data_IF_806094105138
#
_entry.id   IF_806094105138
#
_cell.length_a   1.000
_cell.length_b   1.000
_cell.length_c   1.000
_cell.angle_alpha   90.00
_cell.angle_beta   90.00
_cell.angle_gamma   90.00
#
_symmetry.space_group_name_H-M   'P 1'
#
loop_
_entity.id
_entity.type
_entity.pdbx_description
1 polymer ?
#
# COMPACT_ATOMS: atom_id res chain seq x y z
N UNK A 1 -16.69 -0.96 -51.04
CA UNK A 1 -16.11 -2.62 -50.52
C UNK A 1 -15.00 -2.71 -49.40
N UNK A 2 -13.66 -2.08 -50.05
CA UNK A 2 -12.29 -1.36 -49.75
C UNK A 2 -12.57 -0.89 -48.63
N UNK A 3 -13.60 -0.05 -48.42
CA UNK A 3 -13.19 0.93 -46.95
C UNK A 3 -13.94 0.54 -45.82
N UNK A 4 -14.80 -0.48 -46.11
CA UNK A 4 -15.74 -1.25 -45.43
C UNK A 4 -14.79 -2.35 -44.65
N UNK A 5 -14.23 -2.79 -45.11
CA UNK A 5 -13.24 -3.64 -45.02
C UNK A 5 -11.67 -3.05 -44.28
N UNK A 6 -11.26 -1.83 -44.54
CA UNK A 6 -10.39 -1.36 -43.87
C UNK A 6 -10.90 -0.99 -42.71
N UNK A 7 -12.25 -0.48 -42.52
CA UNK A 7 -13.15 -0.14 -41.11
C UNK A 7 -13.15 -0.81 -40.12
N UNK A 8 -13.40 -2.11 -40.74
CA UNK A 8 -13.46 -3.52 -39.51
C UNK A 8 -11.83 -3.84 -39.26
N UNK A 9 -10.92 -3.92 -39.77
CA UNK A 9 -9.65 -3.95 -39.70
C UNK A 9 -9.07 -3.48 -38.68
N UNK A 10 -9.01 -1.79 -38.92
CA UNK A 10 -9.40 -0.70 -37.72
C UNK A 10 -9.98 -0.94 -36.86
N UNK A 11 -11.07 -1.20 -36.79
CA UNK A 11 -11.79 -1.49 -35.20
C UNK A 11 -11.28 -2.89 -34.74
N UNK A 12 -10.97 -3.72 -35.21
CA UNK A 12 -10.27 -5.27 -35.16
C UNK A 12 -8.97 -4.87 -33.87
N UNK A 13 -8.52 -4.02 -34.81
CA UNK A 13 -7.14 -3.86 -34.64
C UNK A 13 -7.07 -2.72 -33.49
N UNK A 14 -8.08 -2.07 -32.88
CA UNK A 14 -8.27 -0.93 -32.07
C UNK A 14 -8.59 -1.51 -30.47
N UNK A 15 -9.90 -2.32 -31.15
CA UNK A 15 -10.56 -3.57 -29.82
C UNK A 15 -9.43 -4.82 -29.68
N UNK A 16 -8.22 -5.46 -29.88
CA UNK A 16 -6.94 -5.64 -29.77
C UNK A 16 -6.39 -5.12 -28.85
N UNK A 17 -5.99 -3.97 -29.55
CA UNK A 17 -4.92 -3.26 -28.42
C UNK A 17 -6.32 -2.39 -27.41
N UNK A 18 -6.66 -2.67 -27.47
CA UNK A 18 -8.07 -1.88 -25.96
C UNK A 18 -7.95 -2.84 -24.98
N UNK A 19 -8.30 -4.10 -25.56
CA UNK A 19 -8.22 -5.25 -24.94
C UNK A 19 -7.24 -6.01 -24.47
N UNK A 20 -6.21 -5.52 -24.80
CA UNK A 20 -4.59 -6.12 -24.53
C UNK A 20 -4.30 -5.14 -23.17
N UNK A 21 -4.54 -3.58 -23.58
CA UNK A 21 -4.23 -2.84 -22.26
C UNK A 21 -5.36 -3.04 -21.19
N UNK A 22 -6.31 -2.61 -21.48
CA UNK A 22 -6.97 -2.68 -19.94
C UNK A 22 -7.13 -3.85 -19.21
N UNK A 23 -6.53 -5.10 -19.24
CA UNK A 23 -5.92 -6.13 -18.59
C UNK A 23 -4.44 -6.36 -18.05
N UNK A 24 -4.24 -4.93 -17.81
CA UNK A 24 -2.82 -5.10 -17.57
C UNK A 24 -2.87 -4.73 -15.89
N UNK A 25 -1.63 -4.55 -15.20
CA UNK A 25 -1.96 -4.15 -13.67
C UNK A 25 -1.48 -2.98 -13.62
N UNK A 26 -0.60 -2.26 -14.74
CA UNK A 26 -0.58 -0.88 -14.95
C UNK A 26 -1.94 0.02 -15.01
N UNK A 27 -3.22 -0.18 -16.22
CA UNK A 27 -3.92 0.27 -16.50
C UNK A 27 -5.18 -0.15 -15.14
N UNK A 28 -5.15 -1.19 -14.28
CA UNK A 28 -5.75 -1.09 -12.94
C UNK A 28 -5.45 0.13 -12.03
N UNK A 29 -4.04 0.12 -11.52
CA UNK A 29 -2.87 1.22 -11.05
C UNK A 29 -3.82 2.59 -11.59
N UNK A 30 -4.02 2.34 -12.95
CA UNK A 30 -4.65 3.88 -13.79
C UNK A 30 -6.23 4.70 -12.94
N UNK A 31 -6.09 3.06 -13.07
CA UNK A 31 -8.11 3.31 -13.10
C UNK A 31 -8.76 3.55 -11.36
N UNK A 32 -7.42 3.06 -11.02
CA UNK A 32 -7.74 3.49 -9.04
C UNK A 32 -6.88 4.67 -8.82
N UNK A 33 -6.06 5.24 -9.53
CA UNK A 33 -5.40 6.82 -9.45
C UNK A 33 -6.51 7.36 -9.85
N UNK A 34 -6.97 7.31 -11.40
CA UNK A 34 -8.28 8.00 -11.64
C UNK A 34 -9.91 8.37 -9.87
N UNK A 35 -10.05 7.00 -9.97
CA UNK A 35 -11.09 7.07 -8.97
C UNK A 35 -11.08 7.93 -7.57
N UNK A 36 -9.26 7.43 -7.16
CA UNK A 36 -9.17 7.98 -5.63
C UNK A 36 -9.08 9.91 -6.20
N UNK A 37 -8.28 10.41 -7.38
CA UNK A 37 -8.92 11.57 -7.65
C UNK A 37 -10.24 12.16 -8.09
N UNK A 38 -10.90 11.49 -7.77
CA UNK A 38 -12.96 11.51 -8.67
C UNK A 38 -13.50 11.06 -7.41
N UNK A 39 -12.66 11.20 -6.08
CA UNK A 39 -13.10 10.63 -4.93
C UNK A 39 -14.46 9.90 -4.88
N UNK A 40 -13.91 8.73 -5.68
CA UNK A 40 -14.84 7.97 -5.60
C UNK A 40 -14.29 6.55 -4.76
N UNK A 41 -14.95 6.65 -3.80
CA UNK A 41 -13.98 5.51 -2.66
C UNK A 41 -14.91 3.78 -3.57
N UNK A 42 -15.89 3.87 -3.90
CA UNK A 42 -16.44 2.67 -3.99
C UNK A 42 -15.78 2.04 -5.41
N UNK A 43 -15.49 3.15 -6.56
CA UNK A 43 -14.56 2.37 -7.65
C UNK A 43 -13.11 2.28 -7.40
N UNK A 44 -12.32 3.14 -6.31
CA UNK A 44 -11.17 2.56 -5.67
C UNK A 44 -10.78 1.92 -4.79
N UNK A 45 -11.94 1.09 -3.89
CA UNK A 45 -11.99 -0.45 -3.06
C UNK A 45 -12.29 -1.18 -3.90
N UNK A 46 -12.62 -1.46 -4.90
CA UNK A 46 -12.46 -2.19 -6.21
C UNK A 46 -11.27 -2.95 -6.32
N UNK A 47 -10.07 -1.71 -6.43
CA UNK A 47 -8.62 -2.16 -7.12
C UNK A 47 -7.86 -2.39 -5.47
N UNK A 48 -8.26 -2.71 -4.67
CA UNK A 48 -7.51 -2.52 -3.09
C UNK A 48 -8.02 -3.88 -2.14
N UNK A 49 -7.14 -4.38 -1.93
CA UNK A 49 -8.04 -5.61 -0.75
C UNK A 49 -7.63 -5.19 0.37
N UNK A 50 -8.42 -4.16 1.03
CA UNK A 50 -8.26 -3.66 2.17
C UNK A 50 -7.78 -4.74 3.26
N UNK A 51 -8.84 -5.53 3.07
CA UNK A 51 -8.34 -6.01 4.41
C UNK A 51 -7.36 -7.05 4.71
N UNK A 52 -6.81 -7.19 3.28
CA UNK A 52 -5.55 -8.38 3.47
C UNK A 52 -4.30 -7.04 3.85
N UNK A 53 -4.82 -6.00 3.15
CA UNK A 53 -3.63 -5.22 3.16
C UNK A 53 -3.28 -4.42 4.73
N UNK A 54 -4.90 -4.12 4.91
CA UNK A 54 -4.17 -3.85 6.53
C UNK A 54 -3.79 -5.02 7.76
N UNK A 55 -4.20 -6.35 7.29
CA UNK A 55 -3.83 -7.21 8.59
C UNK A 55 -2.36 -7.47 8.05
N UNK A 56 -2.03 -7.51 7.02
CA UNK A 56 -0.70 -7.43 6.45
C UNK A 56 0.28 -6.37 7.05
N UNK A 57 0.19 -5.02 6.99
CA UNK A 57 0.44 -3.98 7.48
C UNK A 57 0.65 -4.22 9.09
N UNK A 58 -0.69 -4.48 9.71
CA UNK A 58 -0.61 -4.15 10.65
C UNK A 58 0.13 -5.24 11.50
N UNK A 59 -0.09 -6.52 11.40
CA UNK A 59 1.06 -7.92 11.52
C UNK A 59 2.86 -7.07 11.74
N UNK A 60 2.95 -6.31 10.54
CA UNK A 60 4.28 -6.14 10.26
C UNK A 60 4.82 -5.13 10.94
N UNK A 61 3.77 -4.20 11.71
CA UNK A 61 4.12 -2.97 12.22
C UNK A 61 4.14 -3.67 13.82
N UNK A 62 3.14 -4.12 14.15
CA UNK A 62 3.16 -4.97 15.57
C UNK A 62 4.71 -6.29 15.78
N UNK A 63 4.71 -6.73 14.82
CA UNK A 63 6.14 -7.21 14.92
C UNK A 63 7.45 -6.41 15.05
N UNK A 64 7.57 -5.20 14.44
CA UNK A 64 8.74 -4.57 14.79
C UNK A 64 8.86 -3.78 15.72
N UNK A 65 7.43 -3.28 16.16
CA UNK A 65 7.55 -2.74 17.71
C UNK A 65 7.79 -3.37 18.34
N UNK A 66 6.95 -4.84 18.91
CA UNK A 66 7.52 -5.70 19.90
C UNK A 66 8.83 -5.98 19.92
N UNK A 67 9.57 -6.12 18.46
CA UNK A 67 10.91 -6.48 18.05
C UNK A 67 11.81 -5.13 19.12
N UNK A 68 11.22 -3.97 18.95
CA UNK A 68 11.88 -2.98 19.48
C UNK A 68 12.00 -3.17 21.03
N UNK A 69 10.77 -3.13 21.57
CA UNK A 69 10.28 -3.40 22.71
C UNK A 69 11.10 -4.15 23.47
N UNK A 70 11.32 -5.39 23.20
CA UNK A 70 11.86 -6.48 23.81
C UNK A 70 13.02 -6.18 23.77
N UNK A 71 14.15 -5.57 22.51
CA UNK A 71 15.39 -5.14 22.67
C UNK A 71 15.54 -4.16 23.74
N UNK A 72 14.40 -3.22 23.65
CA UNK A 72 14.92 -2.00 24.90
C UNK A 72 14.58 -2.88 26.43
N UNK A 73 13.86 -3.71 26.58
CA UNK A 73 13.67 -4.37 28.23
C UNK A 73 14.87 -5.29 28.17
N UNK A 74 15.48 -5.95 27.37
CA UNK A 74 16.41 -6.50 27.37
C UNK A 74 17.39 -5.67 28.17
N UNK A 75 17.92 -4.48 27.45
CA UNK A 75 18.97 -3.78 27.34
C UNK A 75 19.20 -2.91 28.67
N UNK A 76 17.62 -2.75 29.71
CA UNK A 76 17.23 -1.59 30.72
C UNK A 76 17.92 -2.81 31.64
N UNK A 77 18.17 -2.13 32.62
CA UNK A 77 19.16 -2.63 33.81
C UNK A 77 18.11 -3.13 35.04
N UNK A 78 16.69 -2.47 34.55
CA UNK A 78 15.48 -2.50 35.91
C UNK A 78 15.69 -4.24 35.90
N UNK A 79 15.14 -4.68 37.34
CA UNK A 79 14.34 -6.20 37.57
C UNK A 79 13.38 -6.45 36.67
N UNK A 80 13.42 -7.63 36.58
CA UNK A 80 11.90 -8.52 36.03
C UNK A 80 11.78 -8.54 34.69
N UNK A 81 13.22 -8.43 33.47
CA UNK A 81 13.62 -8.72 32.75
C UNK A 81 12.14 -9.16 32.36
N UNK A 82 12.47 -10.69 32.44
CA UNK A 82 11.54 -11.85 32.07
C UNK A 82 9.66 -11.52 31.73
N UNK A 83 9.54 -11.08 33.28
CA UNK A 83 7.91 -11.02 33.53
C UNK A 83 7.51 -9.53 32.54
N UNK A 84 8.37 -8.57 32.06
CA UNK A 84 7.84 -7.33 31.76
C UNK A 84 7.93 -8.04 29.98
N UNK A 85 8.67 -8.87 29.91
CA UNK A 85 8.57 -9.24 28.23
C UNK A 85 7.11 -10.20 28.47
N UNK A 86 6.76 -10.92 29.21
CA UNK A 86 5.77 -11.56 29.15
C UNK A 86 4.73 -11.03 29.08
N UNK A 87 4.66 -10.05 29.91
CA UNK A 87 3.38 -8.85 29.70
C UNK A 87 3.24 -8.13 28.38
N UNK A 88 4.25 -7.56 27.71
CA UNK A 88 4.43 -7.14 26.51
C UNK A 88 3.76 -8.09 25.45
N UNK A 89 4.65 -9.68 25.52
CA UNK A 89 3.65 -10.12 24.60
C UNK A 89 2.25 -10.60 24.69
N UNK A 90 1.56 -10.12 26.28
CA UNK A 90 0.30 -10.39 26.61
C UNK A 90 -0.67 -9.73 25.60
N UNK A 91 0.06 -8.70 25.75
CA UNK A 91 -0.35 -7.02 25.33
C UNK A 91 -0.31 -6.93 23.76
N UNK A 92 0.59 -7.83 22.83
CA UNK A 92 1.12 -7.97 22.11
C UNK A 92 -0.39 -7.80 20.96
N UNK A 93 -1.60 -9.15 20.75
CA UNK A 93 -2.55 -8.77 19.89
C UNK A 93 -3.46 -7.56 20.46
N UNK A 94 -3.57 -6.66 21.79
CA UNK A 94 -4.30 -5.53 21.32
C UNK A 94 -3.50 -4.18 20.96
N UNK A 95 -2.44 -4.54 20.92
CA UNK A 95 -1.87 -3.74 20.36
C UNK A 95 -2.34 -3.99 18.44
N UNK A 96 -1.98 -5.32 18.14
CA UNK A 96 -2.45 -5.53 16.50
C UNK A 96 -3.97 -5.35 16.34
N UNK A 97 -4.99 -4.88 17.17
CA UNK A 97 -6.33 -4.96 17.08
C UNK A 97 -6.08 -3.42 16.72
N UNK A 98 -5.41 -2.20 17.64
CA UNK A 98 -5.58 -0.93 17.66
C UNK A 98 -4.96 -0.50 16.34
N UNK A 99 -3.84 -1.29 15.87
CA UNK A 99 -2.95 -1.09 14.44
C UNK A 99 -4.05 -1.13 13.38
N UNK A 100 -4.58 -2.41 13.60
CA UNK A 100 -5.55 -2.84 12.35
C UNK A 100 -6.84 -1.82 12.06
N UNK A 101 -7.04 -1.44 13.21
CA UNK A 101 -8.47 -0.47 12.68
C UNK A 101 -7.82 0.85 12.47
N UNK A 102 -6.34 1.41 12.90
CA UNK A 102 -5.66 2.58 12.38
C UNK A 102 -5.06 2.52 11.31
N UNK A 103 -5.28 1.68 10.68
CA UNK A 103 -4.47 0.93 9.12
C UNK A 103 -5.50 1.04 8.40
N UNK A 104 -6.96 0.39 8.81
CA UNK A 104 -7.66 0.47 7.80
C UNK A 104 -8.89 1.61 7.48
N UNK A 105 -9.08 2.41 8.67
CA UNK A 105 -9.43 4.19 8.55
C UNK A 105 -8.28 4.94 7.27
N UNK A 106 -6.96 4.50 7.63
CA UNK A 106 -5.85 4.95 7.16
C UNK A 106 -6.11 4.86 5.29
N UNK A 107 -6.43 3.51 5.19
CA UNK A 107 -6.75 3.10 3.44
C UNK A 107 -7.59 3.77 3.24
N UNK A 108 -8.79 3.61 4.23
CA UNK A 108 -10.13 4.22 3.74
C UNK A 108 -10.13 5.64 3.41
N UNK A 109 -9.06 6.20 3.90
CA UNK A 109 -9.16 7.85 4.16
C UNK A 109 -8.56 8.02 2.01
N UNK A 110 -7.44 7.14 2.37
CA UNK A 110 -6.36 7.54 1.12
C UNK A 110 -7.33 7.28 0.18
N UNK A 111 -7.94 5.88 0.28
CA UNK A 111 -9.47 5.52 -0.98
C UNK A 111 -10.15 6.65 -1.49
N UNK A 112 -10.44 7.25 -0.35
CA UNK A 112 -11.84 8.25 -0.13
C UNK A 112 -11.24 9.65 -1.08
N UNK A 113 -9.95 9.65 -1.54
CA UNK A 113 -9.02 11.53 -1.95
C UNK A 113 -9.64 12.16 -0.57
N UNK A 114 -9.74 11.90 0.22
CA UNK A 114 -10.34 13.06 1.47
C UNK A 114 -9.24 14.24 1.50
N UNK A 115 -9.15 15.25 1.54
CA UNK A 115 -8.11 16.35 1.98
C UNK A 115 -7.79 16.51 3.29
N UNK A 116 -8.74 16.10 4.31
CA UNK A 116 -8.92 16.68 5.63
C UNK A 116 -8.05 15.28 6.70
N UNK A 117 -6.88 14.42 6.03
CA UNK A 117 -6.09 14.05 6.15
C UNK A 117 -4.61 15.16 6.12
N UNK A 118 -4.74 16.58 5.72
CA UNK A 118 -3.58 17.66 5.58
C UNK A 118 -3.31 18.14 6.95
N UNK A 119 -4.44 17.79 8.27
CA UNK A 119 -4.26 19.15 9.18
C UNK A 119 -3.44 18.62 10.43
N UNK A 120 -3.44 17.25 10.68
CA UNK A 120 -3.29 17.20 12.38
C UNK A 120 -2.54 16.18 12.54
N UNK A 121 -1.87 15.28 11.81
CA UNK A 121 -1.03 13.74 11.98
C UNK A 121 0.39 14.09 11.19
N UNK A 122 1.36 13.26 11.41
CA UNK A 122 2.12 13.05 10.43
C UNK A 122 2.33 12.48 9.19
N UNK A 123 0.86 11.85 9.22
CA UNK A 123 0.26 11.97 8.63
C UNK A 123 0.08 12.75 6.90
N UNK A 124 -0.17 14.13 7.79
CA UNK A 124 -0.58 15.15 6.86
C UNK A 124 0.50 15.93 5.97
N UNK A 125 1.48 15.10 5.83
CA UNK A 125 2.58 15.72 4.31
C UNK A 125 2.24 14.91 3.22
N UNK A 126 1.54 13.32 3.22
CA UNK A 126 1.20 12.52 1.91
C UNK A 126 -0.31 13.45 1.02
N UNK A 127 0.34 14.20 0.83
CA UNK A 127 -0.69 15.00 -0.52
C UNK A 127 -1.14 14.28 -1.71
N UNK A 128 -2.24 13.83 -0.72
CA UNK A 128 -3.16 13.08 -1.86
C UNK A 128 -3.56 13.52 -3.53
N UNK A 129 -3.16 14.44 -3.70
CA UNK A 129 -3.25 15.30 -5.25
C UNK A 129 -2.53 15.48 -5.44
N UNK A 130 -1.22 14.50 -4.81
CA UNK A 130 0.31 14.94 -5.50
C UNK A 130 0.57 13.28 -6.15
N UNK A 131 -0.11 12.60 -5.68
CA UNK A 131 0.28 11.12 -7.07
C UNK A 131 0.18 11.14 -8.57
N UNK A 132 0.14 12.18 -9.21
CA UNK A 132 0.24 12.44 -10.18
C UNK A 132 1.66 11.99 -11.09
N UNK A 133 2.99 11.78 -10.46
CA UNK A 133 4.29 11.33 -10.59
C UNK A 133 4.28 10.20 -10.42
N UNK A 134 3.39 9.25 -9.72
CA UNK A 134 3.36 8.21 -9.37
C UNK A 134 3.73 7.38 -10.66
N UNK A 135 4.06 6.37 -11.12
CA UNK A 135 4.32 5.93 -12.35
C UNK A 135 5.19 4.54 -12.20
N UNK A 136 4.80 3.28 -13.26
CA UNK A 136 4.96 2.00 -12.85
C UNK A 136 6.62 2.11 -13.93
N UNK A 137 7.25 1.63 -12.83
CA UNK A 137 8.85 1.39 -13.32
C UNK A 137 9.10 -0.24 -14.34
N UNK A 138 8.51 -0.65 -13.26
CA UNK A 138 8.29 -2.63 -13.90
C UNK A 138 7.47 -3.23 -13.39
N UNK A 139 6.66 -3.95 -14.23
CA UNK A 139 5.79 -4.95 -13.95
C UNK A 139 6.17 -6.18 -14.56
N UNK A 140 5.66 -7.23 -13.33
CA UNK A 140 6.10 -9.03 -13.62
C UNK A 140 5.12 -9.64 -13.52
N UNK A 141 4.40 -9.88 -14.52
CA UNK A 141 2.97 -10.72 -14.40
C UNK A 141 3.32 -12.66 -14.80
N UNK A 142 2.86 -13.39 -13.67
CA UNK A 142 2.76 -14.64 -13.49
C UNK A 142 1.74 -15.38 -12.99
N UNK A 143 1.00 -15.78 -14.04
CA UNK A 143 -0.18 -16.15 -14.41
C UNK A 143 -1.06 -14.70 -13.66
N UNK A 144 -2.05 -15.14 -12.49
CA UNK A 144 -2.89 -14.59 -12.04
C UNK A 144 -2.23 -13.66 -10.77
N UNK A 145 -0.59 -13.43 -10.73
CA UNK A 145 -0.39 -12.75 -10.06
C UNK A 145 0.86 -11.79 -10.72
N UNK A 146 1.04 -10.42 -10.22
CA UNK A 146 1.67 -9.36 -10.53
C UNK A 146 2.53 -8.80 -9.42
N UNK A 147 3.81 -8.92 -9.51
CA UNK A 147 4.89 -7.84 -8.87
C UNK A 147 4.82 -6.36 -9.69
N UNK A 148 4.77 -5.07 -8.86
CA UNK A 148 4.91 -4.09 -9.72
C UNK A 148 5.59 -2.87 -9.11
N UNK A 149 6.83 -2.58 -9.72
CA UNK A 149 7.45 -1.64 -9.09
C UNK A 149 6.68 -0.30 -9.65
N UNK A 150 6.66 0.92 -8.71
CA UNK A 150 6.07 2.37 -8.64
C UNK A 150 7.55 3.26 -8.02
N UNK A 151 7.21 4.23 -8.53
CA UNK A 151 8.40 5.21 -8.52
C UNK A 151 7.35 6.28 -8.57
N UNK A 152 8.11 7.92 -8.31
CA UNK A 152 7.26 9.31 -8.25
C UNK A 152 6.44 9.21 -7.37
N UNK A 153 6.97 8.22 -5.78
CA UNK A 153 6.25 8.56 -4.74
C UNK A 153 6.47 10.39 -4.23
N UNK A 154 5.11 10.63 -3.67
CA UNK A 154 5.53 11.85 -3.21
C UNK A 154 6.42 12.36 -2.25
N UNK A 155 7.41 13.44 -1.90
CA UNK A 155 8.19 13.78 -1.12
C UNK A 155 8.24 15.57 -0.62
N UNK A 156 8.34 15.17 0.66
CA UNK A 156 8.97 14.09 1.76
C UNK A 156 8.25 13.50 1.99
N UNK A 157 8.28 12.08 1.43
CA UNK A 157 7.66 10.73 2.39
C UNK A 157 7.83 10.45 3.61
N UNK A 158 7.42 10.13 4.60
CA UNK A 158 7.78 9.64 5.72
C UNK A 158 8.66 8.74 5.94
N UNK A 159 8.66 7.51 4.94
CA UNK A 159 9.83 6.69 4.70
C UNK A 159 10.81 6.84 3.74
N UNK A 160 11.02 8.19 3.34
CA UNK A 160 11.96 8.52 2.41
C UNK A 160 12.00 7.26 1.55
N UNK A 161 10.71 6.86 0.42
CA UNK A 161 11.03 5.73 -0.53
C UNK A 161 11.12 6.58 -1.37
N UNK A 162 12.05 6.03 -2.66
CA UNK A 162 12.39 6.71 -4.29
C UNK A 162 11.08 5.26 -4.87
N UNK A 163 10.97 4.23 -4.41
CA UNK A 163 9.91 3.22 -5.08
C UNK A 163 9.42 2.26 -3.86
N UNK A 164 8.61 1.77 -4.66
CA UNK A 164 7.41 0.41 -3.48
C UNK A 164 7.15 -0.33 -3.98
N UNK A 165 7.40 -1.63 -3.97
CA UNK A 165 7.07 -3.09 -4.82
C UNK A 165 5.21 -3.21 -4.17
N UNK A 166 4.26 -3.33 -4.92
CA UNK A 166 3.45 -4.02 -4.65
C UNK A 166 2.59 -5.44 -5.07
N UNK A 167 2.05 -6.03 -4.32
CA UNK A 167 1.47 -7.43 -5.22
C UNK A 167 0.01 -7.13 -5.54
N UNK A 168 0.02 -7.34 -6.56
CA UNK A 168 -1.31 -7.75 -7.43
C UNK A 168 -1.80 -8.64 -7.94
N UNK A 169 -2.98 -9.03 -7.71
CA UNK A 169 -3.96 -10.27 -8.11
C UNK A 169 -5.01 -10.47 -9.48
N UNK A 170 -5.09 -11.09 -9.96
CA UNK A 170 -6.04 -10.73 -10.95
C UNK A 170 -7.27 -11.08 -10.05
N UNK A 171 -8.37 -9.79 -10.22
CA UNK A 171 -10.26 -9.76 -10.04
C UNK A 171 -10.48 -11.60 -10.41
N UNK A 172 -11.12 -12.54 -9.54
CA UNK A 172 -11.91 -13.36 -10.49
C UNK A 172 -12.61 -13.06 -11.84
N UNK A 173 -12.71 -13.63 -12.83
CA UNK A 173 -13.69 -13.63 -13.52
C UNK A 173 -13.54 -12.15 -14.36
N UNK A 174 -12.88 -11.38 -14.23
CA UNK A 174 -12.19 -9.86 -15.14
C UNK A 174 -11.10 -10.52 -15.42
N UNK A 175 -10.58 -8.79 -15.86
CA UNK A 175 -9.28 -8.84 -16.39
C UNK A 175 -8.25 -8.02 -16.04
N UNK A 176 -8.82 -7.36 -14.49
CA UNK A 176 -8.93 -6.45 -13.82
C UNK A 176 -7.78 -7.02 -12.43
N UNK A 177 -6.89 -6.19 -12.17
CA UNK A 177 -6.11 -6.47 -11.17
C UNK A 177 -6.54 -5.41 -10.15
N UNK A 178 -6.17 -5.66 -8.62
CA UNK A 178 -6.33 -5.22 -7.26
C UNK A 178 -4.97 -5.69 -6.39
N UNK A 179 -4.77 -4.68 -5.79
CA UNK A 179 -3.50 -5.08 -4.44
C UNK A 179 -4.09 -5.70 -3.56
N UNK A 180 -3.21 -6.66 -3.04
CA UNK A 180 -3.30 -7.76 -2.23
C UNK A 180 -2.02 -7.64 -1.09
N UNK A 181 -1.14 -6.90 -1.41
CA UNK A 181 0.09 -6.86 -0.72
C UNK A 181 1.66 -5.95 -1.39
N UNK A 182 1.77 -5.49 -0.14
CA UNK A 182 2.89 -4.42 0.09
C UNK A 182 3.98 -5.34 1.01
N UNK A 183 4.61 -5.92 -0.10
CA UNK A 183 5.95 -7.11 0.66
C UNK A 183 7.31 -6.50 1.01
N UNK A 184 7.24 -5.02 1.23
CA UNK A 184 8.78 -4.71 1.58
C UNK A 184 7.94 -3.83 3.03
N UNK A 185 6.64 -3.97 2.98
CA UNK A 185 6.48 -3.26 4.19
C UNK A 185 6.97 -3.79 5.59
N UNK A 186 6.78 -4.48 6.27
CA UNK A 186 8.01 -5.00 7.22
C UNK A 186 9.90 -4.49 7.30
N UNK A 187 10.09 -4.46 6.14
CA UNK A 187 11.36 -3.63 6.14
C UNK A 187 11.49 -2.34 6.24
N UNK A 188 10.53 -1.63 5.53
CA UNK A 188 9.97 -0.15 5.92
C UNK A 188 9.74 0.21 6.88
N UNK A 189 9.18 -0.80 7.92
CA UNK A 189 8.56 -0.41 9.38
C UNK A 189 9.79 -0.62 10.28
N UNK A 190 10.77 -1.53 9.88
CA UNK A 190 11.93 -2.18 10.52
C UNK A 190 12.83 -0.79 10.46
N UNK A 191 12.91 0.02 9.04
CA UNK A 191 13.85 1.44 9.25
C UNK A 191 13.44 2.15 9.98
N UNK A 192 12.50 2.49 9.99
CA UNK A 192 11.39 3.41 11.13
C UNK A 192 11.20 3.27 12.72
N UNK A 193 11.02 1.91 12.61
CA UNK A 193 10.55 1.89 14.20
C UNK A 193 11.51 0.37 15.03
N UNK A 194 12.26 0.39 14.09
CA UNK A 194 13.71 -0.75 14.56
C UNK A 194 14.07 -0.94 15.82
N UNK A 195 14.37 -1.80 16.66
CA UNK A 195 15.94 -1.64 17.52
C UNK A 195 16.68 -0.67 16.92
N UNK A 196 16.60 0.15 18.35
CA UNK A 196 18.02 0.95 17.86
C UNK A 196 17.91 2.22 17.09
N UNK A 197 16.86 2.48 16.64
CA UNK A 197 16.54 3.89 16.53
C UNK A 197 15.75 4.81 17.39
N UNK A 198 16.19 5.83 17.82
CA UNK A 198 14.95 7.02 18.32
C UNK A 198 13.86 7.26 16.78
N UNK A 199 12.76 7.42 17.41
CA UNK A 199 12.05 7.98 16.81
C UNK A 199 12.40 9.43 16.17
N UNK A 200 12.12 9.73 15.33
CA UNK A 200 12.58 11.00 14.57
C UNK A 200 11.99 12.33 15.32
N UNK A 201 13.20 13.38 16.11
CA UNK A 201 12.51 14.30 17.12
C UNK A 201 11.42 15.42 15.96
N UNK A 202 10.25 15.59 16.67
CA UNK A 202 9.00 16.28 16.26
C UNK A 202 9.82 17.30 16.34
N UNK A 203 10.11 18.08 15.62
CA UNK A 203 10.64 19.75 15.32
C UNK A 203 9.05 20.49 15.05
#
# INVERSE_FOLDING_TARGET
MIALAVGLLLAGLGAEWWYRHTGTPEYSLSQLGKAVKDQNYGKASYYVDEERIASAISQSLTDVLLAKYTHAIQNDPLPFTETRIEILQKLAPHFHDLALLGVQNGIRLLLSGNPLLTGTSHFSQLDVHNFSGVHVVRSTVNGDTADVMVAGLPQPNPFNLAELRIRMVRIPNTRQWRIEEIPDATAIFATYFGPGREAPATK
#
